data_IF_458151919841
#
_entry.id   IF_458151919841
#
_cell.length_a   1.000
_cell.length_b   1.000
_cell.length_c   1.000
_cell.angle_alpha   90.00
_cell.angle_beta   90.00
_cell.angle_gamma   90.00
#
_symmetry.space_group_name_H-M   'P 1'
#
loop_
_entity.id
_entity.type
_entity.pdbx_description
1 polymer ?
#
# COMPACT_ATOMS: atom_id res chain seq x y z
N UNK A 1 -2.89 -27.38 26.31
CA UNK A 1 -3.50 -27.57 25.92
C UNK A 1 -3.42 -26.30 24.87
N UNK A 2 -3.47 -26.38 23.61
CA UNK A 2 -3.36 -25.66 22.27
C UNK A 2 -4.53 -24.88 22.22
N UNK A 3 -4.72 -23.32 22.47
CA UNK A 3 -5.68 -22.88 22.01
C UNK A 3 -5.94 -22.55 20.44
N UNK A 4 -6.31 -23.42 19.94
CA UNK A 4 -6.51 -23.68 17.93
C UNK A 4 -7.57 -22.16 17.59
N UNK A 5 -6.71 -20.96 17.67
CA UNK A 5 -7.56 -19.82 17.82
C UNK A 5 -7.72 -19.81 15.89
N UNK A 6 -9.45 -19.99 15.75
CA UNK A 6 -10.64 -20.00 15.64
C UNK A 6 -10.23 -18.66 14.06
N UNK A 7 -9.77 -19.23 13.03
CA UNK A 7 -9.89 -18.14 11.76
C UNK A 7 -11.04 -17.91 11.21
N UNK A 8 -11.38 -17.21 11.46
CA UNK A 8 -12.77 -16.94 11.19
C UNK A 8 -12.55 -16.79 9.64
N UNK A 9 -13.47 -17.37 9.17
CA UNK A 9 -13.07 -17.60 7.29
C UNK A 9 -14.27 -16.50 7.15
N UNK A 10 -13.84 -15.25 6.96
CA UNK A 10 -14.66 -14.09 6.34
C UNK A 10 -15.05 -14.22 5.25
N UNK A 11 -16.37 -15.05 4.45
CA UNK A 11 -16.15 -15.37 3.06
C UNK A 11 -15.61 -14.16 2.02
N UNK A 12 -14.66 -13.91 1.00
CA UNK A 12 -13.79 -13.47 0.42
C UNK A 12 -15.40 -12.37 -0.09
N UNK A 13 -15.18 -11.11 0.17
CA UNK A 13 -16.16 -9.48 -0.04
C UNK A 13 -15.77 -9.30 -1.11
N UNK A 14 -16.73 -8.79 -2.43
CA UNK A 14 -16.25 -8.19 -3.38
C UNK A 14 -15.94 -7.23 -3.54
N UNK A 15 -14.70 -7.08 -4.19
CA UNK A 15 -14.16 -5.60 -4.57
C UNK A 15 -14.36 -4.81 -5.55
N UNK A 16 -13.68 -3.47 -5.03
CA UNK A 16 -14.04 -2.77 -6.41
C UNK A 16 -14.62 -3.11 -7.73
N UNK A 17 -12.97 -3.61 -8.07
CA UNK A 17 -12.40 -3.87 -9.15
C UNK A 17 -13.09 -5.43 -9.74
N UNK A 18 -13.70 -6.12 -8.74
CA UNK A 18 -14.35 -7.53 -8.93
C UNK A 18 -14.77 -7.99 -10.54
N UNK A 19 -14.42 -8.64 -11.11
CA UNK A 19 -14.50 -9.04 -12.77
C UNK A 19 -13.37 -8.13 -13.33
N UNK A 20 -12.49 -7.30 -12.70
CA UNK A 20 -11.62 -6.76 -13.57
C UNK A 20 -10.04 -6.70 -12.97
N UNK A 21 -9.91 -7.76 -12.05
CA UNK A 21 -9.16 -7.48 -11.22
C UNK A 21 -7.48 -7.66 -12.09
N UNK A 22 -7.82 -8.40 -13.37
CA UNK A 22 -6.61 -8.45 -14.17
C UNK A 22 -6.77 -7.89 -15.73
N UNK A 23 -5.67 -7.01 -16.03
CA UNK A 23 -5.92 -6.61 -17.25
C UNK A 23 -4.86 -6.32 -18.01
N UNK A 24 -4.16 -6.78 -19.25
CA UNK A 24 -3.15 -6.71 -20.02
C UNK A 24 -3.56 -5.87 -21.56
N UNK A 25 -2.18 -4.90 -21.89
CA UNK A 25 -2.43 -3.99 -22.74
C UNK A 25 -1.28 -4.53 -23.63
N UNK A 26 -1.52 -5.32 -24.94
CA UNK A 26 -0.65 -5.45 -25.55
C UNK A 26 0.37 -4.28 -26.22
N UNK A 27 1.81 -4.64 -26.02
CA UNK A 27 2.40 -3.66 -27.08
C UNK A 27 2.10 -3.26 -28.54
N UNK A 28 2.10 -2.11 -29.01
CA UNK A 28 1.72 -1.93 -30.36
C UNK A 28 2.16 -2.84 -31.87
N UNK A 29 4.07 -3.23 -31.19
CA UNK A 29 4.34 -4.34 -32.40
C UNK A 29 4.02 -5.87 -32.35
N UNK A 30 3.26 -6.13 -31.41
CA UNK A 30 2.31 -7.36 -31.49
C UNK A 30 3.38 -8.49 -30.64
N UNK A 31 4.24 -7.83 -30.29
CA UNK A 31 5.08 -9.13 -29.07
C UNK A 31 5.14 -9.32 -28.04
N UNK A 32 4.73 -8.24 -27.01
CA UNK A 32 4.75 -8.19 -25.90
C UNK A 32 3.52 -7.75 -25.09
N UNK A 33 3.27 -8.13 -23.93
CA UNK A 33 2.72 -7.24 -22.90
C UNK A 33 3.24 -5.89 -22.86
N UNK A 34 2.78 -4.99 -23.13
CA UNK A 34 2.99 -3.67 -23.06
C UNK A 34 3.13 -3.10 -21.81
N UNK A 35 1.65 -3.72 -20.75
CA UNK A 35 1.27 -2.97 -19.60
C UNK A 35 -0.10 -4.11 -19.11
N UNK A 36 0.91 -4.45 -17.89
CA UNK A 36 -0.30 -5.38 -16.87
C UNK A 36 -0.73 -4.70 -15.78
N UNK A 37 -2.09 -4.59 -15.90
CA UNK A 37 -2.50 -4.21 -14.44
C UNK A 37 -3.56 -4.99 -13.63
N UNK A 38 -2.72 -5.59 -12.27
CA UNK A 38 -3.92 -6.24 -11.34
C UNK A 38 -3.73 -5.78 -10.20
N UNK A 39 -4.84 -5.85 -9.38
CA UNK A 39 -5.84 -6.22 -8.32
C UNK A 39 -4.84 -6.57 -7.34
N UNK A 40 -4.49 -5.94 -6.41
CA UNK A 40 -4.10 -6.40 -5.14
C UNK A 40 -5.65 -6.93 -4.13
N UNK A 41 -6.13 -7.44 -4.03
CA UNK A 41 -7.09 -7.89 -3.96
C UNK A 41 -6.66 -8.23 -2.02
N UNK A 42 -7.85 -7.41 -1.61
CA UNK A 42 -7.52 -7.70 0.03
C UNK A 42 -6.48 -7.26 0.66
N UNK A 43 -5.64 -6.67 -0.18
CA UNK A 43 -4.13 -5.98 0.53
C UNK A 43 -4.72 -5.32 1.32
N UNK A 44 -3.89 -5.86 2.94
CA UNK A 44 -4.48 -4.89 3.99
C UNK A 44 -3.37 -3.49 4.50
N UNK A 45 -4.30 -2.42 4.84
CA UNK A 45 -4.12 -1.04 4.48
C UNK A 45 -4.54 -0.78 5.94
N UNK A 46 -3.93 0.05 6.79
CA UNK A 46 -3.86 0.70 7.96
C UNK A 46 -2.95 1.90 7.84
N UNK A 47 -3.78 3.21 8.04
CA UNK A 47 -3.95 4.48 8.53
C UNK A 47 -3.71 4.28 9.54
N UNK A 48 -1.46 5.27 9.77
CA UNK A 48 -1.26 5.12 11.54
C UNK A 48 -0.60 6.81 11.26
N UNK A 49 -1.38 7.55 11.97
CA UNK A 49 -1.14 8.73 12.33
C UNK A 49 -0.40 9.17 13.53
N UNK A 50 0.58 9.76 13.40
CA UNK A 50 1.24 9.77 15.01
C UNK A 50 2.88 10.83 14.77
N UNK A 51 3.67 10.97 15.66
CA UNK A 51 4.83 11.48 15.91
C UNK A 51 5.77 10.38 16.18
N UNK A 52 7.34 10.73 16.36
CA UNK A 52 8.65 10.18 16.83
C UNK A 52 7.59 8.72 17.42
N UNK A 53 7.19 9.03 17.88
CA UNK A 53 6.69 8.39 19.81
C UNK A 53 5.50 6.70 19.04
N UNK A 54 4.93 6.18 18.19
CA UNK A 54 4.48 5.32 17.20
C UNK A 54 5.82 4.73 16.99
N UNK A 55 6.94 5.17 16.51
CA UNK A 55 7.88 4.57 16.01
C UNK A 55 8.24 3.18 16.72
N UNK A 56 8.15 3.08 18.26
CA UNK A 56 8.31 1.70 19.26
C UNK A 56 7.66 0.76 19.09
N UNK A 57 6.08 1.19 18.64
CA UNK A 57 4.67 0.01 18.25
C UNK A 57 5.20 -0.37 16.92
N UNK A 58 5.63 0.77 15.86
CA UNK A 58 5.63 0.57 14.53
C UNK A 58 7.05 -0.77 14.06
N UNK A 59 7.92 -0.61 14.96
CA UNK A 59 9.06 -1.22 15.20
C UNK A 59 8.56 -2.76 15.64
N UNK A 60 8.12 -3.14 16.44
CA UNK A 60 7.18 -4.11 17.33
C UNK A 60 6.76 -4.79 16.63
N UNK A 61 5.70 -4.22 15.44
CA UNK A 61 4.61 -4.87 14.77
C UNK A 61 4.98 -5.31 13.74
N UNK A 62 5.91 -4.35 12.75
CA UNK A 62 6.10 -4.12 11.27
C UNK A 62 6.88 -4.69 11.23
N UNK A 63 8.74 -4.41 12.11
CA UNK A 63 9.91 -5.06 12.25
C UNK A 63 10.36 -3.31 11.22
N UNK A 64 9.93 -2.73 11.14
CA UNK A 64 10.50 -1.59 10.48
C UNK A 64 11.39 -0.92 11.43
N UNK A 65 12.72 -0.52 11.46
CA UNK A 65 13.47 0.24 12.42
C UNK A 65 13.16 1.71 12.16
N UNK A 66 12.90 1.94 11.07
CA UNK A 66 12.44 3.60 11.40
C UNK A 66 11.39 4.08 10.66
N UNK A 67 10.99 5.66 11.01
CA UNK A 67 9.46 5.36 10.22
C UNK A 67 10.03 6.10 8.79
N UNK A 68 9.01 5.44 7.39
CA UNK A 68 9.90 6.63 6.16
C UNK A 68 9.88 7.78 6.20
N UNK A 69 11.28 8.26 5.56
CA UNK A 69 11.17 9.96 4.87
C UNK A 69 10.36 10.14 4.43
N UNK A 70 10.23 11.66 4.01
CA UNK A 70 10.04 12.17 3.05
C UNK A 70 9.32 11.82 1.70
N UNK A 71 8.39 11.10 1.28
CA UNK A 71 8.19 10.65 -0.26
C UNK A 71 8.99 9.21 -0.17
N UNK A 72 9.45 8.52 0.92
CA UNK A 72 9.90 6.73 0.23
C UNK A 72 9.15 6.34 1.49
N UNK A 73 9.19 4.60 1.00
CA UNK A 73 8.81 3.88 1.80
C UNK A 73 9.93 2.78 2.41
N UNK A 74 9.57 2.11 3.48
CA UNK A 74 10.36 1.53 4.46
C UNK A 74 9.22 0.02 4.77
N UNK A 75 10.25 -1.30 3.50
CA UNK A 75 9.69 -2.82 3.68
C UNK A 75 10.83 -3.58 4.31
N UNK A 76 10.20 -4.31 5.21
CA UNK A 76 10.44 -5.33 5.69
C UNK A 76 9.74 -6.93 5.88
N UNK A 77 10.02 -7.44 5.10
CA UNK A 77 9.37 -8.97 4.89
C UNK A 77 7.79 -8.66 3.97
N UNK A 78 7.02 -9.12 4.47
CA UNK A 78 5.48 -8.20 3.83
C UNK A 78 5.27 -7.49 4.11
N UNK A 79 5.25 -6.87 5.09
CA UNK A 79 5.18 -5.21 5.52
C UNK A 79 5.65 -4.10 4.78
N UNK A 80 4.92 -2.84 4.35
CA UNK A 80 5.58 -1.71 3.83
C UNK A 80 5.01 -0.56 4.25
N UNK A 81 5.68 0.19 5.05
CA UNK A 81 5.17 1.72 5.43
C UNK A 81 5.65 2.62 4.27
N UNK A 82 4.17 3.26 4.04
CA UNK A 82 4.38 4.33 2.76
C UNK A 82 4.32 5.72 3.61
N UNK A 83 5.10 6.92 3.58
CA UNK A 83 5.18 7.76 3.86
C UNK A 83 3.81 8.65 3.10
N UNK A 84 2.97 9.63 3.98
CA UNK A 84 1.66 10.32 3.57
C UNK A 84 2.04 11.80 3.54
N UNK A 85 2.62 11.44 4.63
CA UNK A 85 2.93 13.10 5.67
C UNK A 85 3.61 13.33 7.01
N UNK A 86 3.61 14.17 7.21
CA UNK A 86 5.30 14.22 8.31
C UNK A 86 4.44 13.58 9.83
N UNK A 87 3.41 13.20 9.88
CA UNK A 87 3.21 12.51 11.26
C UNK A 87 1.96 10.99 10.88
N UNK A 88 1.83 11.32 9.31
CA UNK A 88 0.92 9.96 8.42
C UNK A 88 1.45 9.26 7.57
N UNK A 89 1.33 7.89 7.83
CA UNK A 89 1.53 6.94 7.29
C UNK A 89 0.80 5.49 7.28
N UNK A 90 1.29 5.15 5.53
CA UNK A 90 0.46 3.98 5.14
C UNK A 90 0.99 2.49 5.58
N UNK A 91 0.54 1.46 6.40
CA UNK A 91 0.96 0.61 6.87
C UNK A 91 0.52 -0.26 5.75
N UNK A 92 1.10 -0.83 4.75
CA UNK A 92 0.18 -2.28 3.89
C UNK A 92 1.03 -3.78 4.66
N UNK A 93 0.04 -4.96 4.89
CA UNK A 93 -0.10 -6.09 4.89
C UNK A 93 -0.56 -6.91 4.07
N UNK A 94 -0.49 -8.49 4.29
CA UNK A 94 -0.60 -9.18 3.76
C UNK A 94 -2.68 -9.27 4.16
N UNK A 95 -2.98 -10.06 3.11
CA UNK A 95 -4.49 -9.77 2.62
C UNK A 95 -5.29 -11.06 4.50
N UNK A 96 -5.75 -10.46 5.31
CA UNK A 96 -6.19 -11.15 6.79
C UNK A 96 -5.70 -10.74 7.77
N UNK A 97 -4.39 -10.08 7.87
CA UNK A 97 -3.70 -9.58 8.86
C UNK A 97 -3.76 -8.37 9.64
N UNK A 98 -4.83 -7.47 8.50
CA UNK A 98 -5.15 -5.90 9.01
C UNK A 98 -5.87 -5.90 10.06
N UNK A 99 -6.40 -6.75 10.40
CA UNK A 99 -7.62 -6.63 11.59
C UNK A 99 -6.93 -6.86 13.05
N UNK A 100 -5.70 -8.30 12.85
CA UNK A 100 -5.04 -8.46 14.11
C UNK A 100 -3.73 -7.10 14.60
N UNK A 101 -3.33 -6.42 13.27
CA UNK A 101 -2.16 -5.21 13.43
C UNK A 101 -2.81 -4.46 13.62
N UNK A 102 -4.06 -4.19 13.11
CA UNK A 102 -4.98 -3.03 14.05
C UNK A 102 -4.65 -2.51 15.09
N UNK A 103 -5.85 -4.26 15.58
CA UNK A 103 -5.77 -4.63 17.23
C UNK A 103 -4.67 -4.15 18.17
N UNK A 104 -3.50 -5.00 17.43
CA UNK A 104 -1.80 -4.87 18.26
C UNK A 104 -1.55 -3.17 18.28
N UNK A 105 -1.52 -2.25 17.14
CA UNK A 105 -1.47 -1.09 17.21
C UNK A 105 -1.91 -0.39 18.24
N UNK A 106 -3.29 -0.35 17.99
CA UNK A 106 -4.32 0.47 19.18
C UNK A 106 -4.17 -0.10 20.36
N UNK A 107 -3.70 -1.29 20.56
CA UNK A 107 -3.62 -1.47 21.87
C UNK A 107 -2.07 -0.98 22.45
N UNK A 108 -1.58 -0.86 21.91
CA UNK A 108 0.34 -0.28 21.94
C UNK A 108 0.41 1.49 21.80
N UNK A 109 -0.27 1.90 21.03
CA UNK A 109 -0.61 3.17 20.94
C UNK A 109 -1.83 3.88 22.11
N UNK A 110 -2.41 3.06 22.64
CA UNK A 110 -3.88 3.73 23.60
C UNK A 110 -3.42 5.02 24.94
N UNK A 111 -2.24 5.39 25.05
CA UNK A 111 -1.31 6.48 25.66
C UNK A 111 -1.27 7.32 24.72
N UNK A 112 -0.53 7.18 23.69
CA UNK A 112 0.37 8.06 22.42
C UNK A 112 -0.98 8.79 21.83
N UNK A 113 -0.67 10.40 21.42
CA UNK A 113 -1.59 10.75 20.50
C UNK A 113 -0.62 10.30 19.31
N UNK A 114 -1.07 9.86 19.02
CA UNK A 114 -1.64 8.20 17.52
C UNK A 114 -3.30 7.88 17.33
N UNK A 115 -3.15 7.91 15.94
CA UNK A 115 -4.97 7.48 15.44
C UNK A 115 -4.56 6.37 14.70
N UNK A 116 -5.16 5.36 14.52
CA UNK A 116 -4.61 4.08 14.11
C UNK A 116 -6.30 3.71 13.30
N UNK A 117 -6.20 3.61 11.64
CA UNK A 117 -7.39 2.88 11.44
C UNK A 117 -7.80 2.19 10.24
N UNK A 118 -7.96 1.12 10.24
CA UNK A 118 -8.44 0.15 9.28
C UNK A 118 -8.77 1.22 7.91
N UNK A 119 -8.70 1.25 6.91
CA UNK A 119 -8.64 1.65 5.45
C UNK A 119 -8.55 0.49 4.48
N UNK A 120 -8.64 -0.39 4.94
CA UNK A 120 -8.48 -2.02 4.15
C UNK A 120 -9.87 -1.93 2.50
N UNK A 121 -10.73 -1.80 3.02
CA UNK A 121 -12.21 -1.32 2.39
C UNK A 121 -12.18 -0.11 1.44
N UNK A 122 -11.33 0.88 2.39
CA UNK A 122 -11.43 2.35 1.57
C UNK A 122 -10.83 2.58 0.75
N UNK A 123 -9.69 1.94 0.48
CA UNK A 123 -8.87 2.00 -0.91
C UNK A 123 -8.68 0.42 -1.70
N UNK A 124 -8.70 0.93 -3.22
CA UNK A 124 -8.58 0.06 -3.99
C UNK A 124 -6.56 0.05 -3.71
N UNK A 125 -6.07 -1.44 -4.02
CA UNK A 125 -4.46 -1.45 -4.35
C UNK A 125 -4.35 -2.16 -6.10
N UNK A 126 -3.49 -1.56 -6.29
CA UNK A 126 -3.06 -2.61 -7.69
C UNK A 126 -1.61 -2.09 -8.15
N UNK A 127 -1.36 -3.73 -8.98
CA UNK A 127 0.14 -3.41 -9.29
C UNK A 127 0.11 -3.39 -10.78
N UNK A 128 1.00 -2.47 -11.57
CA UNK A 128 1.23 -2.30 -12.34
C UNK A 128 2.74 -2.23 -13.02
N UNK A 129 2.70 -3.31 -14.25
CA UNK A 129 3.95 -3.92 -14.59
C UNK A 129 4.04 -3.82 -16.31
N UNK A 130 5.02 -3.50 -16.67
CA UNK A 130 5.16 -3.58 -18.14
C UNK A 130 6.47 -2.12 -18.75
N UNK A 131 6.75 -2.21 -20.18
CA UNK A 131 7.84 -1.29 -20.54
C UNK A 131 7.24 -0.45 -21.12
N UNK A 132 5.77 -0.22 -20.89
CA UNK A 132 4.87 0.82 -21.26
C UNK A 132 4.10 1.60 -20.83
N UNK A 133 4.17 1.20 -18.89
CA UNK A 133 3.69 1.51 -17.54
C UNK A 133 3.94 3.17 -17.59
N UNK A 134 5.48 3.54 -17.36
CA UNK A 134 5.65 5.02 -17.52
C UNK A 134 5.35 5.78 -18.38
N UNK A 135 4.80 5.59 -19.56
CA UNK A 135 4.68 6.25 -20.72
C UNK A 135 3.14 6.65 -20.53
N UNK A 136 2.43 5.42 -20.05
CA UNK A 136 0.99 5.13 -19.96
C UNK A 136 0.59 5.71 -18.88
N UNK A 137 1.11 6.35 -17.83
CA UNK A 137 1.17 7.08 -16.64
C UNK A 137 1.33 8.35 -16.64
N UNK A 138 1.95 8.57 -17.60
CA UNK A 138 2.72 10.34 -17.86
C UNK A 138 1.61 10.89 -18.38
N UNK A 139 0.56 10.17 -18.97
CA UNK A 139 -0.74 11.06 -20.08
C UNK A 139 -1.45 11.19 -18.91
N UNK A 140 -2.13 10.82 -17.82
CA UNK A 140 -2.83 11.09 -17.03
C UNK A 140 -2.35 12.14 -15.60
N UNK A 141 -0.90 11.76 -15.46
CA UNK A 141 -0.24 11.94 -14.01
C UNK A 141 0.79 13.22 -14.30
N UNK A 142 0.75 14.34 -13.86
CA UNK A 142 1.43 15.23 -13.76
C UNK A 142 2.94 15.00 -13.14
N UNK A 143 3.46 14.13 -12.71
CA UNK A 143 4.56 13.83 -11.90
C UNK A 143 5.59 13.70 -13.12
N UNK A 144 6.70 13.97 -12.19
CA UNK A 144 8.14 13.21 -13.21
C UNK A 144 8.05 12.18 -12.98
N UNK A 145 7.68 11.15 -13.57
CA UNK A 145 8.19 9.73 -13.31
C UNK A 145 9.28 8.60 -14.27
N UNK A 146 10.20 9.64 -14.67
CA UNK A 146 11.42 9.49 -15.48
C UNK A 146 12.29 8.22 -14.28
N UNK A 147 12.64 7.13 -14.86
CA UNK A 147 13.53 5.86 -13.60
C UNK A 147 14.29 6.96 -13.24
N UNK A 148 15.38 8.26 -13.30
CA UNK A 148 16.23 8.51 -12.69
C UNK A 148 15.71 9.72 -11.46
N UNK A 149 14.00 10.25 -11.60
CA UNK A 149 13.90 10.70 -10.60
C UNK A 149 12.71 9.96 -9.22
N UNK A 150 12.14 9.24 -10.46
CA UNK A 150 10.55 8.16 -9.49
C UNK A 150 11.41 6.98 -9.27
N UNK A 151 12.06 6.78 -8.37
CA UNK A 151 12.98 5.74 -8.09
C UNK A 151 12.35 4.57 -7.42
N UNK A 152 12.49 3.20 -6.88
CA UNK A 152 12.10 1.75 -5.91
C UNK A 152 12.42 2.59 -4.66
N UNK A 153 11.32 2.15 -4.14
CA UNK A 153 11.33 2.62 -2.38
C UNK A 153 11.41 4.39 -2.74
N UNK A 154 10.77 4.99 -3.35
CA UNK A 154 9.96 6.40 -3.93
C UNK A 154 8.49 6.15 -3.40
N UNK A 155 7.36 7.08 -3.11
CA UNK A 155 6.24 7.03 -2.90
C UNK A 155 5.91 8.71 -3.13
N UNK A 156 4.32 8.82 -3.91
CA UNK A 156 3.99 9.79 -3.77
C UNK A 156 2.30 9.86 -4.28
N UNK A 157 1.77 10.90 -3.44
CA UNK A 157 0.53 10.93 -3.53
C UNK A 157 0.46 12.20 -4.82
N UNK A 158 -0.88 12.10 -6.13
CA UNK A 158 -1.00 12.84 -6.96
C UNK A 158 -2.41 12.54 -7.73
N UNK A 159 -2.39 12.84 -8.72
CA UNK A 159 -3.90 12.67 -9.68
C UNK A 159 -3.39 11.79 -10.62
N UNK A 160 -3.85 10.88 -10.59
CA UNK A 160 -3.98 9.81 -12.06
C UNK A 160 -5.65 10.37 -12.63
N UNK A 161 -5.14 11.22 -13.86
CA UNK A 161 -6.84 11.65 -14.53
C UNK A 161 -7.38 12.28 -13.56
N UNK A 162 -8.58 11.73 -13.17
CA UNK A 162 -9.51 12.26 -12.31
C UNK A 162 -9.70 11.21 -10.99
N UNK A 163 -8.99 11.05 -10.51
CA UNK A 163 -8.51 9.67 -9.32
C UNK A 163 -7.52 10.40 -8.43
N UNK A 164 -7.28 10.49 -7.35
CA UNK A 164 -6.17 10.58 -6.28
C UNK A 164 -5.73 9.15 -6.04
N UNK A 165 -4.90 9.20 -6.17
CA UNK A 165 -3.65 8.38 -6.09
C UNK A 165 -2.27 8.31 -5.04
N UNK A 166 -2.29 7.31 -4.50
CA UNK A 166 -0.81 7.01 -3.91
C UNK A 166 -0.23 6.23 -4.70
N UNK A 167 1.13 6.66 -5.48
CA UNK A 167 2.13 5.92 -6.02
C UNK A 167 3.10 5.45 -5.60
N UNK A 168 3.56 3.86 -5.72
CA UNK A 168 4.65 3.51 -5.05
C UNK A 168 5.51 2.76 -6.20
N UNK A 169 6.56 2.95 -5.99
CA UNK A 169 7.60 2.44 -6.61
C UNK A 169 8.46 1.38 -6.15
N UNK A 170 8.49 -0.03 -6.80
CA UNK A 170 8.97 -0.85 -6.22
C UNK A 170 9.97 -1.78 -6.63
#
# INVERSE_FOLDING_TARGET
MASTANKGSRAPGRTALSGKAKQTIDAPDGGRVGLAITELSHLGKINLRGSEDILASVKKHTGCKALPANNRTVTVGERTLVWLAPDEFLVLCEAGEEAGLHSQLMLDLGKVHAAVTNVTDALCAMSLRGPALRKVLAKGCALDLHPSVFTAGMCAQTMLSHAAVTLVAV
#
